data_IF_245817572701
#
_entry.id   IF_245817572701
#
_cell.length_a   1.000
_cell.length_b   1.000
_cell.length_c   1.000
_cell.angle_alpha   90.00
_cell.angle_beta   90.00
_cell.angle_gamma   90.00
#
_symmetry.space_group_name_H-M   'P 1'
#
loop_
_entity.id
_entity.type
_entity.pdbx_description
1 polymer ?
#
# COMPACT_ATOMS: atom_id res chain seq x y z
N UNK A 1 -1.79 -26.49 16.75
CA UNK A 1 -3.05 -25.61 16.20
C UNK A 1 -2.80 -25.14 15.06
N UNK A 2 -3.15 -24.90 13.76
CA UNK A 2 -2.69 -24.73 12.11
C UNK A 2 -3.27 -23.20 12.28
N UNK A 3 -3.01 -22.68 11.90
CA UNK A 3 -3.43 -21.54 11.00
C UNK A 3 -2.47 -20.26 10.71
N UNK A 4 -1.86 -20.12 9.82
CA UNK A 4 -0.99 -19.17 8.88
C UNK A 4 -0.38 -18.96 7.68
N UNK A 5 -1.22 -20.11 7.24
CA UNK A 5 -1.47 -19.71 5.06
C UNK A 5 -1.15 -18.21 5.12
N UNK A 6 -0.50 -17.28 5.15
CA UNK A 6 -0.42 -16.07 3.96
C UNK A 6 -0.98 -16.65 3.31
N UNK A 7 -1.10 -15.91 1.91
CA UNK A 7 -0.78 -15.80 0.50
C UNK A 7 0.54 -16.79 0.51
N UNK A 8 0.14 -18.19 0.01
CA UNK A 8 1.11 -19.24 0.31
C UNK A 8 2.11 -18.92 -0.97
N UNK A 9 3.72 -19.51 -0.93
CA UNK A 9 4.46 -19.69 -1.87
C UNK A 9 4.12 -19.79 -3.00
N UNK A 10 2.51 -20.25 -3.43
CA UNK A 10 2.31 -20.32 -4.90
C UNK A 10 0.57 -19.83 -4.90
N UNK A 11 -0.11 -18.90 -3.89
CA UNK A 11 -0.99 -18.20 -4.49
C UNK A 11 -0.83 -16.89 -4.81
N UNK A 12 -1.48 -16.65 -6.14
CA UNK A 12 -0.93 -15.02 -6.76
C UNK A 12 -2.02 -14.01 -5.94
N UNK A 13 -1.26 -12.92 -5.44
CA UNK A 13 -2.12 -11.86 -4.95
C UNK A 13 -3.30 -10.97 -5.67
N UNK A 14 -4.38 -11.17 -5.80
CA UNK A 14 -5.51 -10.19 -6.30
C UNK A 14 -5.88 -9.06 -5.50
N UNK A 15 -5.55 -7.80 -6.10
CA UNK A 15 -6.08 -6.86 -5.31
C UNK A 15 -7.09 -6.12 -5.48
N UNK A 16 -7.79 -5.17 -5.01
CA UNK A 16 -9.11 -4.27 -5.02
C UNK A 16 -8.84 -3.27 -4.78
N UNK A 17 -9.11 -2.16 -5.80
CA UNK A 17 -8.76 -0.65 -5.77
C UNK A 17 -10.68 -0.13 -6.66
N UNK A 18 -11.57 -0.17 -5.69
CA UNK A 18 -11.27 0.98 -4.88
C UNK A 18 -12.15 0.49 -3.68
N UNK A 19 -12.06 0.93 -2.61
CA UNK A 19 -12.41 -0.10 -1.08
C UNK A 19 -13.69 0.60 -0.96
N UNK A 20 -14.57 -0.02 0.33
CA UNK A 20 -15.76 0.89 0.51
C UNK A 20 -15.70 2.17 1.13
N UNK A 21 -16.59 2.79 1.02
CA UNK A 21 -15.84 4.42 1.70
C UNK A 21 -16.64 4.42 2.79
N UNK A 22 -15.69 5.20 4.44
CA UNK A 22 -15.95 4.90 5.31
C UNK A 22 -16.93 4.48 6.27
N UNK A 23 -18.37 4.97 5.43
CA UNK A 23 -19.79 5.42 6.10
C UNK A 23 -20.14 3.32 5.49
N UNK A 24 -19.44 2.47 4.77
CA UNK A 24 -19.77 1.25 4.21
C UNK A 24 -18.80 0.03 4.63
N UNK A 25 -17.63 0.81 5.59
CA UNK A 25 -17.03 -0.21 6.32
C UNK A 25 -17.53 -1.25 7.15
N UNK A 26 -17.69 -2.27 6.92
CA UNK A 26 -18.60 -3.48 7.44
C UNK A 26 -17.78 -5.04 7.64
N UNK A 27 -18.08 -5.79 8.33
CA UNK A 27 -17.51 -7.03 8.25
C UNK A 27 -18.18 -7.52 7.13
N UNK A 28 -19.29 -7.18 6.58
CA UNK A 28 -19.94 -8.21 5.34
C UNK A 28 -19.34 -7.24 4.07
N UNK A 29 -19.41 -6.20 4.15
CA UNK A 29 -18.56 -5.97 2.95
C UNK A 29 -17.40 -6.25 2.60
N UNK A 30 -16.36 -6.65 3.49
CA UNK A 30 -15.57 -7.26 3.31
C UNK A 30 -15.23 -9.12 3.25
N UNK A 31 -16.19 -9.29 3.71
CA UNK A 31 -16.81 -10.92 2.94
C UNK A 31 -17.11 -10.95 1.60
N UNK A 32 -17.48 -9.46 0.82
CA UNK A 32 -18.43 -9.77 -0.14
C UNK A 32 -17.17 -9.49 -1.47
N UNK A 33 -15.79 -8.65 -0.84
CA UNK A 33 -14.92 -8.65 -1.56
C UNK A 33 -13.77 -10.10 -1.40
N UNK A 34 -13.94 -10.39 -0.02
CA UNK A 34 -13.06 -11.88 -0.09
C UNK A 34 -13.87 -13.15 -0.88
N UNK A 35 -15.43 -13.02 -0.95
CA UNK A 35 -15.94 -14.17 -1.83
C UNK A 35 -15.58 -14.01 -2.88
N UNK A 36 -15.56 -12.63 -3.40
CA UNK A 36 -15.45 -12.02 -5.16
C UNK A 36 -13.99 -12.64 -5.40
N UNK A 37 -12.85 -13.15 -4.71
CA UNK A 37 -11.83 -14.03 -4.67
C UNK A 37 -10.76 -13.34 -4.74
N UNK A 38 -11.40 -11.78 -4.10
CA UNK A 38 -9.98 -11.12 -3.57
C UNK A 38 -9.39 -11.54 -2.53
N UNK A 39 -8.19 -10.91 -2.34
CA UNK A 39 -6.93 -11.61 -1.09
C UNK A 39 -6.06 -9.95 -0.30
N UNK A 40 -6.20 -9.06 -1.19
CA UNK A 40 -5.75 -7.82 -0.35
C UNK A 40 -6.97 -6.89 -0.92
N UNK A 41 -6.92 -5.51 0.04
CA UNK A 41 -7.25 -4.00 -0.22
C UNK A 41 -6.33 -3.19 -0.08
N UNK A 42 -6.70 -2.71 -0.91
CA UNK A 42 -5.69 -0.89 -1.50
C UNK A 42 -6.36 0.28 -0.96
N UNK A 43 -6.12 0.56 0.52
CA UNK A 43 -7.11 2.06 1.27
C UNK A 43 -6.87 2.93 0.00
N UNK A 44 -7.53 3.92 0.53
CA UNK A 44 -7.74 5.11 -0.59
C UNK A 44 -7.70 6.44 -0.13
N UNK A 45 -9.19 6.70 1.02
CA UNK A 45 -9.65 7.81 2.04
C UNK A 45 -11.06 8.17 2.55
N UNK A 46 -10.84 6.77 2.99
CA UNK A 46 -10.60 6.45 4.58
C UNK A 46 -10.48 6.73 5.85
N UNK A 47 -9.06 7.41 5.49
CA UNK A 47 -8.27 8.27 6.93
C UNK A 47 -8.94 9.54 6.73
N UNK A 48 -9.64 10.34 5.51
CA UNK A 48 -10.37 11.48 5.79
C UNK A 48 -11.24 11.70 6.88
N UNK A 49 -11.71 10.75 7.30
CA UNK A 49 -13.02 10.10 8.05
C UNK A 49 -12.49 9.30 9.72
N UNK A 50 -11.00 9.93 9.72
CA UNK A 50 -10.47 9.75 10.79
C UNK A 50 -9.09 8.18 10.99
N UNK A 51 -8.09 7.92 11.87
CA UNK A 51 -7.64 6.93 11.73
C UNK A 51 -7.89 5.59 12.28
N UNK A 52 -8.89 5.55 13.05
CA UNK A 52 -9.93 4.75 13.84
C UNK A 52 -10.66 4.63 12.79
N UNK A 53 -10.47 4.78 11.40
CA UNK A 53 -11.27 4.44 10.14
C UNK A 53 -10.55 3.41 9.66
N UNK A 54 -9.34 3.70 9.44
CA UNK A 54 -8.65 3.01 9.01
C UNK A 54 -8.22 1.84 9.65
N UNK A 55 -8.09 1.55 11.24
CA UNK A 55 -7.89 0.49 11.57
C UNK A 55 -9.65 -0.55 11.41
N UNK A 56 -10.72 0.29 11.55
CA UNK A 56 -12.13 -0.42 11.34
C UNK A 56 -11.92 -1.12 10.01
N UNK A 57 -11.23 -0.71 9.19
CA UNK A 57 -11.07 -1.11 7.70
C UNK A 57 -9.86 -2.17 7.79
N UNK A 58 -8.54 -2.24 8.59
CA UNK A 58 -7.93 -3.76 9.33
C UNK A 58 -8.53 -4.43 9.98
N UNK A 59 -9.54 -4.10 10.80
CA UNK A 59 -9.98 -5.41 11.38
C UNK A 59 -11.19 -6.11 10.75
N UNK A 60 -11.75 -5.21 10.00
CA UNK A 60 -12.62 -6.00 8.52
C UNK A 60 -12.05 -6.62 7.72
N UNK A 61 -10.70 -6.42 7.15
CA UNK A 61 -9.59 -7.05 6.69
C UNK A 61 -9.44 -8.52 7.44
N UNK A 62 -8.91 -8.62 8.64
CA UNK A 62 -8.66 -9.47 8.99
C UNK A 62 -9.79 -10.46 9.55
N UNK A 63 -10.80 -9.89 9.72
CA UNK A 63 -12.36 -10.92 10.14
C UNK A 63 -12.45 -11.65 8.61
N UNK A 64 -11.98 -11.29 7.73
CA UNK A 64 -12.23 -11.48 6.29
C UNK A 64 -10.83 -13.01 5.51
N UNK A 65 -10.30 -12.70 6.33
CA UNK A 65 -8.31 -13.35 5.82
C UNK A 65 -8.13 -12.72 4.70
N UNK A 66 -8.13 -11.32 4.72
CA UNK A 66 -7.92 -10.54 3.51
C UNK A 66 -6.83 -9.51 4.11
N UNK A 67 -5.40 -9.12 3.54
CA UNK A 67 -4.64 -8.01 3.36
C UNK A 67 -4.99 -6.80 3.29
N UNK A 68 -4.36 -5.65 3.74
CA UNK A 68 -4.63 -4.67 3.93
C UNK A 68 -3.63 -3.41 3.68
N UNK A 69 -3.52 -2.66 2.39
CA UNK A 69 -2.47 -1.41 2.01
C UNK A 69 -2.74 -0.23 2.71
N UNK A 70 -2.47 0.43 3.31
CA UNK A 70 -2.96 1.83 4.11
C UNK A 70 -2.42 2.69 3.09
N UNK A 71 -3.37 3.36 2.53
CA UNK A 71 -3.70 4.93 2.57
C UNK A 71 -3.48 6.07 3.15
N UNK A 72 -2.20 6.39 3.52
CA UNK A 72 -2.04 7.82 4.12
C UNK A 72 -1.07 8.67 4.05
N UNK A 73 -2.17 9.83 3.82
CA UNK A 73 -1.22 11.03 3.30
C UNK A 73 -0.03 11.81 3.86
N UNK A 74 0.13 11.19 5.48
CA UNK A 74 1.18 11.64 6.33
C UNK A 74 2.49 10.95 5.56
N UNK A 75 2.25 9.39 5.27
CA UNK A 75 3.58 8.93 4.56
C UNK A 75 3.83 8.98 3.11
N UNK A 76 2.52 9.76 2.67
CA UNK A 76 2.85 9.64 0.85
C UNK A 76 3.84 11.25 0.99
N UNK A 77 3.15 12.21 1.54
CA UNK A 77 3.85 13.30 1.63
C UNK A 77 4.97 13.37 2.21
N UNK A 78 5.80 12.85 2.72
CA UNK A 78 6.82 13.11 3.94
C UNK A 78 7.59 13.28 3.16
N UNK A 79 8.60 14.69 3.55
CA UNK A 79 9.40 15.37 2.95
C UNK A 79 10.74 14.57 3.10
N UNK A 80 11.88 14.28 2.15
CA UNK A 80 12.94 13.70 2.11
C UNK A 80 13.68 14.65 3.79
N UNK A 81 13.44 15.94 4.26
CA UNK A 81 14.08 16.26 5.65
C UNK A 81 13.42 15.17 6.31
N UNK A 82 12.08 15.04 6.80
CA UNK A 82 11.50 14.74 7.60
C UNK A 82 11.37 13.00 7.79
N UNK A 83 12.05 12.14 7.09
CA UNK A 83 11.91 10.55 7.39
C UNK A 83 12.52 10.13 8.54
N UNK A 84 12.73 10.98 9.60
CA UNK A 84 12.85 10.22 10.52
C UNK A 84 11.51 10.01 11.60
N UNK A 85 10.25 10.64 10.49
CA UNK A 85 9.13 10.44 11.21
C UNK A 85 8.82 9.22 10.69
N UNK A 86 9.19 8.27 9.71
CA UNK A 86 8.71 7.20 8.96
C UNK A 86 7.91 5.88 10.50
N UNK A 87 8.96 6.11 11.25
CA UNK A 87 8.27 4.93 12.32
C UNK A 87 7.24 4.99 13.17
N UNK A 88 7.35 6.24 13.59
CA UNK A 88 6.26 6.73 14.14
C UNK A 88 4.66 6.66 13.62
N UNK A 89 4.96 7.22 12.47
CA UNK A 89 3.65 6.95 10.92
C UNK A 89 3.43 5.88 10.80
N UNK A 90 4.12 4.99 10.77
CA UNK A 90 4.05 3.35 10.47
C UNK A 90 3.67 2.10 11.42
N UNK A 91 4.49 2.39 12.16
CA UNK A 91 4.36 1.67 13.47
C UNK A 91 2.80 1.22 13.84
N UNK A 92 2.00 2.17 14.44
CA UNK A 92 0.78 1.78 14.49
C UNK A 92 -0.11 0.46 13.35
N UNK A 93 -0.21 0.94 12.22
CA UNK A 93 -0.75 0.41 11.35
C UNK A 93 0.52 -1.31 11.02
N UNK A 94 1.57 -0.85 11.48
CA UNK A 94 2.75 -2.37 11.18
C UNK A 94 2.58 -3.31 12.10
N UNK A 95 2.05 -2.98 13.42
CA UNK A 95 1.18 -4.46 14.59
C UNK A 95 -0.12 -4.96 14.32
N UNK A 96 -0.70 -4.80 13.12
CA UNK A 96 -2.08 -5.38 12.61
C UNK A 96 -2.04 -6.63 12.09
N UNK A 97 -2.61 -7.29 12.31
CA UNK A 97 -2.27 -8.59 11.56
C UNK A 97 -2.63 -8.40 9.98
N UNK A 98 -3.47 -8.29 9.39
CA UNK A 98 -4.24 -7.70 8.44
C UNK A 98 -3.48 -6.96 7.57
N UNK A 99 -1.97 -6.18 8.67
CA UNK A 99 -1.48 -5.22 7.49
C UNK A 99 -0.74 -5.72 6.47
N UNK A 100 -0.28 -5.12 5.08
CA UNK A 100 0.29 -5.86 4.49
C UNK A 100 1.61 -4.51 3.98
N UNK A 101 1.28 -3.60 3.95
CA UNK A 101 2.06 -2.42 3.93
C UNK A 101 1.38 -0.85 3.46
N UNK A 102 1.99 0.06 2.65
CA UNK A 102 1.40 1.38 2.41
C UNK A 102 1.12 1.54 0.78
N UNK A 103 0.03 2.11 0.25
CA UNK A 103 0.17 2.94 -0.57
C UNK A 103 1.24 4.60 -0.25
N UNK A 104 2.39 4.29 -1.18
CA UNK A 104 2.85 5.71 -1.11
C UNK A 104 2.78 6.64 -2.17
N UNK A 105 2.67 6.06 -3.60
CA UNK A 105 1.93 7.00 -4.28
C UNK A 105 1.21 6.40 -5.58
N UNK A 106 0.30 7.30 -6.18
CA UNK A 106 -0.55 6.54 -7.60
C UNK A 106 -0.29 7.63 -8.58
N UNK A 107 0.60 6.94 -9.77
CA UNK A 107 0.88 7.69 -11.03
C UNK A 107 1.88 8.58 -10.45
N UNK A 108 3.17 8.42 -9.84
CA UNK A 108 3.94 9.46 -10.02
C UNK A 108 4.73 9.79 -11.37
N UNK A 109 5.27 10.94 -11.76
CA UNK A 109 6.15 11.18 -12.47
C UNK A 109 7.66 10.63 -12.73
N UNK A 110 8.44 10.59 -13.21
CA UNK A 110 10.13 9.98 -13.29
C UNK A 110 10.73 10.97 -11.89
N UNK A 111 10.60 12.37 -11.93
CA UNK A 111 10.83 13.45 -11.15
C UNK A 111 10.69 12.83 -9.51
N UNK A 112 9.86 12.24 -9.45
CA UNK A 112 9.42 11.68 -7.86
C UNK A 112 10.09 10.11 -7.53
N UNK A 113 10.65 9.51 -8.46
CA UNK A 113 11.87 8.05 -8.32
C UNK A 113 12.29 8.34 -7.14
N UNK A 114 13.59 9.25 -7.41
CA UNK A 114 14.38 9.37 -6.18
C UNK A 114 13.58 9.58 -5.06
N UNK A 115 12.64 10.38 -4.77
CA UNK A 115 11.98 10.38 -3.74
C UNK A 115 11.37 9.50 -3.47
N UNK A 116 10.87 8.75 -3.80
CA UNK A 116 10.57 7.79 -3.39
C UNK A 116 10.71 6.60 -3.35
N UNK A 117 12.24 6.00 -3.39
CA UNK A 117 13.70 5.57 -3.01
C UNK A 117 13.79 5.52 -1.67
N UNK A 118 14.20 6.43 -1.61
CA UNK A 118 14.52 7.17 -0.31
C UNK A 118 13.98 6.96 0.84
N UNK A 119 12.34 7.07 0.47
CA UNK A 119 11.30 6.88 0.97
C UNK A 119 10.95 5.16 1.40
N UNK A 120 11.55 4.67 0.31
CA UNK A 120 11.20 3.04 0.47
C UNK A 120 12.64 2.71 1.57
N UNK A 121 13.57 3.04 1.12
CA UNK A 121 14.67 3.00 2.01
C UNK A 121 14.39 2.81 3.56
N UNK A 122 13.99 4.48 3.84
CA UNK A 122 13.51 4.18 5.70
C UNK A 122 12.80 3.35 5.93
N UNK A 123 11.33 3.41 4.97
CA UNK A 123 10.51 2.46 5.65
C UNK A 123 10.66 0.98 5.68
N UNK A 124 11.66 0.39 5.02
CA UNK A 124 11.93 -0.96 5.43
C UNK A 124 13.16 -0.80 6.69
N UNK A 125 13.68 0.07 6.47
CA UNK A 125 13.83 0.13 8.03
C UNK A 125 13.10 0.01 9.57
N UNK A 126 12.02 0.42 9.60
CA UNK A 126 10.59 0.12 10.09
C UNK A 126 9.96 -1.10 10.08
N UNK A 127 9.39 -1.22 8.95
CA UNK A 127 8.87 -2.27 8.15
C UNK A 127 9.36 -3.32 7.43
N UNK A 128 9.99 -4.09 7.77
CA UNK A 128 10.97 -5.45 6.70
C UNK A 128 10.19 -6.07 5.96
N UNK A 129 9.24 -6.78 6.10
CA UNK A 129 7.90 -7.19 5.33
C UNK A 129 7.05 -6.84 4.78
N UNK A 130 6.79 -5.50 5.43
CA UNK A 130 5.82 -4.50 4.19
C UNK A 130 6.41 -4.46 2.65
N UNK A 131 4.88 -3.70 2.42
CA UNK A 131 5.15 -3.34 0.83
C UNK A 131 5.05 -1.65 0.73
N UNK A 132 5.70 -1.14 0.45
CA UNK A 132 6.17 -0.12 -0.24
C UNK A 132 5.30 0.11 -1.81
N UNK A 133 4.08 -0.05 -1.39
CA UNK A 133 3.23 -0.11 -3.24
C UNK A 133 3.62 1.26 -3.50
N UNK A 134 3.51 1.28 -4.97
CA UNK A 134 3.53 2.70 -5.86
C UNK A 134 2.76 2.02 -7.32
N UNK A 135 1.42 2.92 -7.42
CA UNK A 135 0.80 2.80 -8.60
C UNK A 135 1.09 3.45 -9.88
N UNK A 136 1.59 2.52 -10.68
CA UNK A 136 2.92 3.62 -12.06
C UNK A 136 1.81 3.88 -12.83
N UNK A 137 2.44 5.22 -13.66
CA UNK A 137 1.52 5.61 -14.76
C UNK A 137 1.46 4.18 -16.05
N UNK A 138 0.47 4.08 -16.91
CA UNK A 138 0.98 2.95 -18.12
C UNK A 138 1.74 3.46 -19.17
N UNK A 139 2.54 2.49 -19.74
CA UNK A 139 3.45 2.76 -20.53
C UNK A 139 3.29 3.41 -22.00
N UNK A 140 1.77 4.11 -21.86
CA UNK A 140 1.33 4.89 -23.12
C UNK A 140 0.56 5.94 -22.52
N UNK A 141 0.42 6.57 -20.67
CA UNK A 141 0.52 7.82 -20.77
C UNK A 141 1.35 8.89 -21.98
N UNK A 142 0.65 10.04 -21.81
CA UNK A 142 1.23 11.32 -22.79
C UNK A 142 2.23 11.07 -22.09
N UNK A 143 3.34 11.74 -23.08
CA UNK A 143 4.97 12.40 -22.62
C UNK A 143 5.30 13.45 -21.52
N UNK A 144 4.42 14.65 -21.57
CA UNK A 144 4.13 15.38 -20.75
C UNK A 144 3.96 14.39 -18.93
N UNK A 145 3.53 13.60 -18.73
CA UNK A 145 3.90 12.84 -17.42
C UNK A 145 4.34 11.76 -17.12
N UNK A 146 5.23 11.34 -18.19
CA UNK A 146 6.64 10.45 -17.63
C UNK A 146 7.71 11.38 -17.38
N UNK A 147 7.80 12.42 -18.19
CA UNK A 147 9.47 12.93 -18.39
C UNK A 147 10.13 12.04 -19.09
N UNK A 148 11.63 12.42 -19.66
CA UNK A 148 12.41 11.87 -20.33
C UNK A 148 12.95 10.33 -19.77
N UNK A 149 13.15 10.24 -18.50
CA UNK A 149 13.47 9.31 -17.83
C UNK A 149 12.82 8.03 -17.34
N UNK A 150 11.46 8.55 -17.60
CA UNK A 150 10.74 7.55 -16.94
C UNK A 150 11.09 5.67 -17.30
N UNK A 151 10.98 5.09 -18.43
CA UNK A 151 11.36 4.07 -19.12
C UNK A 151 12.67 3.31 -17.87
N UNK A 152 13.82 4.55 -18.36
CA UNK A 152 14.96 4.04 -17.25
C UNK A 152 14.96 3.80 -15.70
N UNK A 153 13.89 4.90 -15.19
CA UNK A 153 14.04 4.80 -13.33
C UNK A 153 13.09 3.45 -13.20
N UNK A 154 12.00 2.99 -14.36
CA UNK A 154 11.58 1.33 -14.38
C UNK A 154 12.32 0.37 -14.27
N UNK A 155 13.16 0.40 -15.56
CA UNK A 155 14.35 -0.77 -15.07
C UNK A 155 15.26 -0.84 -14.02
N UNK A 156 15.70 0.30 -13.64
CA UNK A 156 16.60 0.51 -12.25
C UNK A 156 15.84 -0.35 -10.85
N UNK A 157 14.52 0.14 -11.14
CA UNK A 157 13.53 -0.45 -10.06
C UNK A 157 13.85 -1.87 -10.09
N UNK A 158 13.02 -2.49 -11.23
CA UNK A 158 13.05 -4.10 -11.78
C UNK A 158 14.28 -4.69 -10.95
N UNK A 159 15.51 -4.18 -11.23
CA UNK A 159 16.71 -4.48 -11.45
C UNK A 159 17.04 -5.23 -9.82
N UNK A 160 16.61 -3.93 -9.00
CA UNK A 160 16.89 -4.29 -7.56
C UNK A 160 16.08 -5.18 -6.55
N UNK A 161 15.16 -5.90 -7.39
CA UNK A 161 13.61 -6.75 -6.84
C UNK A 161 14.03 -8.09 -7.51
N UNK A 162 15.12 -8.81 -7.94
CA UNK A 162 15.50 -9.88 -7.89
C UNK A 162 16.78 -10.36 -7.39
#
# INVERSE_FOLDING_TARGET
MSKTSFVGERSFPIGMWVPPPASEISIERYKEIRDGGFTFVIGFREIEDGEETVFKALDCAEANGLKYLVSDPRVKNLALSELSEMGPLVAPYAAHPAYMGHLFFDEPGAEEFERLAALADSYYAHVPGGLAYVNLLPTYAKPPMWGDRYLRGLSGAISSCV
#
